data_IF_685123672340
#
_entry.id   IF_685123672340
#
_cell.length_a   1.000
_cell.length_b   1.000
_cell.length_c   1.000
_cell.angle_alpha   90.00
_cell.angle_beta   90.00
_cell.angle_gamma   90.00
#
_symmetry.space_group_name_H-M   'P 1'
#
loop_
_entity.id
_entity.type
_entity.pdbx_description
1 polymer ?
#
# COMPACT_ATOMS: atom_id res chain seq x y z
N UNK A 1 11.78 0.04 4.96
CA UNK A 1 10.72 -0.91 4.84
C UNK A 1 11.04 -1.98 6.56
N UNK A 2 9.81 -2.14 6.81
CA UNK A 2 9.83 -2.66 8.73
C UNK A 2 9.75 -3.94 8.57
N UNK A 3 10.26 -5.02 9.73
CA UNK A 3 10.22 -5.95 10.03
C UNK A 3 8.38 -6.56 10.22
N UNK A 4 8.08 -7.07 9.98
CA UNK A 4 6.67 -7.41 10.20
C UNK A 4 6.91 -8.19 11.81
N UNK A 5 7.53 -8.63 12.15
CA UNK A 5 7.63 -9.38 13.42
C UNK A 5 8.07 -8.84 14.55
N UNK A 6 9.02 -7.74 14.29
CA UNK A 6 9.74 -7.09 15.53
C UNK A 6 9.64 -5.27 15.15
N UNK A 7 9.29 -5.13 13.92
CA UNK A 7 9.18 -3.71 13.48
C UNK A 7 10.74 -3.22 13.37
N UNK A 8 11.89 -3.57 13.35
CA UNK A 8 12.55 -2.74 12.78
C UNK A 8 13.08 -2.47 11.83
N UNK A 9 13.61 -2.00 11.28
CA UNK A 9 13.92 -1.57 9.92
C UNK A 9 15.09 -2.69 8.90
N UNK A 10 14.25 -3.18 7.91
CA UNK A 10 15.40 -4.68 7.36
C UNK A 10 16.06 -3.49 6.26
N UNK A 11 17.39 -4.64 6.51
CA UNK A 11 18.37 -4.20 5.76
C UNK A 11 18.05 -5.31 4.37
N UNK A 12 19.08 -5.92 3.49
CA UNK A 12 19.27 -6.41 2.44
C UNK A 12 19.01 -7.60 2.10
N UNK A 13 19.39 -8.23 4.09
CA UNK A 13 19.52 -9.39 4.04
C UNK A 13 18.01 -10.40 3.96
N UNK A 14 17.93 -11.23 3.52
CA UNK A 14 16.43 -12.30 3.54
C UNK A 14 16.08 -12.19 4.67
N UNK A 15 16.50 -11.79 6.07
CA UNK A 15 16.20 -12.05 6.97
C UNK A 15 16.48 -10.69 7.74
N UNK A 16 15.49 -10.90 8.94
CA UNK A 16 15.82 -9.57 9.76
C UNK A 16 17.13 -9.75 10.97
N UNK A 17 17.87 -8.27 10.97
CA UNK A 17 18.79 -8.88 11.71
C UNK A 17 18.79 -8.72 13.30
N UNK A 18 17.36 -8.14 13.45
CA UNK A 18 17.27 -7.85 15.16
C UNK A 18 16.42 -9.43 15.26
N UNK A 19 15.49 -9.82 14.87
CA UNK A 19 14.75 -10.71 15.35
C UNK A 19 14.59 -12.53 14.53
N UNK A 20 15.86 -12.28 13.35
CA UNK A 20 16.38 -13.27 13.19
C UNK A 20 14.98 -14.25 12.25
N UNK A 21 13.73 -13.01 11.79
CA UNK A 21 12.48 -14.12 10.77
C UNK A 21 12.93 -14.28 9.67
N UNK A 22 12.53 -14.67 8.77
CA UNK A 22 12.75 -14.86 7.75
C UNK A 22 11.67 -13.87 6.70
N UNK A 23 12.35 -12.98 6.06
CA UNK A 23 11.76 -11.66 5.53
C UNK A 23 11.47 -11.90 3.87
N UNK A 24 12.27 -13.05 3.23
CA UNK A 24 11.99 -12.87 2.19
C UNK A 24 11.15 -12.96 1.44
N UNK A 25 9.97 -13.70 1.71
CA UNK A 25 8.66 -13.96 1.17
C UNK A 25 7.63 -12.31 0.94
N UNK A 26 7.78 -11.52 2.38
CA UNK A 26 7.23 -10.09 3.05
C UNK A 26 8.16 -9.83 2.23
N UNK A 27 9.09 -9.35 1.99
CA UNK A 27 9.94 -8.43 1.05
C UNK A 27 9.59 -8.29 -0.47
N UNK A 28 9.25 -9.73 -0.89
CA UNK A 28 8.76 -9.92 -2.50
C UNK A 28 6.91 -9.25 -2.67
N UNK A 29 6.30 -9.61 -1.20
CA UNK A 29 4.86 -9.00 -1.57
C UNK A 29 4.90 -7.54 -1.38
N UNK A 30 5.73 -6.86 -0.59
CA UNK A 30 5.31 -5.84 -0.63
C UNK A 30 6.03 -4.74 -1.60
N UNK A 31 7.45 -6.09 -2.58
CA UNK A 31 7.33 -4.79 -3.81
C UNK A 31 6.78 -4.96 -4.59
N UNK A 32 6.06 -6.39 -4.81
CA UNK A 32 4.74 -6.56 -5.88
C UNK A 32 3.97 -5.58 -5.59
N UNK A 33 3.21 -5.28 -4.04
CA UNK A 33 2.72 -4.38 -4.20
C UNK A 33 2.83 -2.60 -4.82
N UNK A 34 3.96 -2.77 -4.50
CA UNK A 34 4.56 -0.99 -5.18
C UNK A 34 4.54 -0.87 -6.24
N UNK A 35 5.21 -2.17 -7.09
CA UNK A 35 5.02 -2.32 -8.33
C UNK A 35 3.43 -1.94 -8.93
N UNK A 36 2.23 -2.78 -8.69
CA UNK A 36 0.80 -2.10 -8.60
C UNK A 36 0.60 -0.62 -8.55
N UNK A 37 1.06 -0.44 -6.92
CA UNK A 37 1.10 0.87 -7.17
C UNK A 37 1.52 2.10 -8.27
N UNK A 38 2.57 1.63 -8.10
CA UNK A 38 3.71 2.82 -9.34
C UNK A 38 2.80 2.40 -10.79
N UNK A 39 2.24 1.14 -11.47
CA UNK A 39 1.49 1.02 -12.30
C UNK A 39 0.22 1.58 -12.34
N UNK A 40 -0.65 2.04 -11.45
CA UNK A 40 -1.55 2.48 -11.49
C UNK A 40 -1.60 3.78 -11.41
N UNK A 41 0.00 4.21 -10.97
CA UNK A 41 0.02 5.66 -10.89
C UNK A 41 -0.16 6.13 -12.09
N UNK A 42 1.26 5.35 -13.00
CA UNK A 42 1.53 5.75 -14.49
C UNK A 42 -0.27 6.16 -15.04
N UNK A 43 -1.01 4.89 -15.07
CA UNK A 43 -2.81 4.80 -15.75
C UNK A 43 -3.19 5.93 -15.24
N UNK A 44 -3.15 6.72 -13.99
CA UNK A 44 -3.93 8.15 -13.15
C UNK A 44 -3.29 9.09 -14.42
N UNK A 45 -1.95 9.08 -14.28
CA UNK A 45 -1.11 10.20 -15.15
C UNK A 45 -1.92 10.42 -16.92
N UNK A 46 -2.09 9.07 -17.16
CA UNK A 46 -2.40 9.07 -18.50
C UNK A 46 -3.96 9.43 -18.79
N UNK A 47 -4.60 9.58 -17.29
CA UNK A 47 -6.51 9.25 -17.60
C UNK A 47 -6.75 7.82 -17.89
N UNK A 48 -5.83 6.76 -17.83
CA UNK A 48 -6.63 5.68 -17.65
C UNK A 48 -7.00 4.88 -16.45
N UNK A 49 -8.55 5.78 -16.19
CA UNK A 49 -8.92 5.52 -14.39
C UNK A 49 -9.57 4.03 -14.34
N UNK A 50 -10.29 3.33 -15.15
CA UNK A 50 -10.21 2.24 -14.98
C UNK A 50 -9.21 1.26 -14.67
N UNK A 51 -8.26 1.49 -15.75
CA UNK A 51 -7.25 0.65 -15.59
C UNK A 51 -6.46 0.65 -14.24
N UNK A 52 -6.03 1.80 -13.70
CA UNK A 52 -5.51 2.69 -12.73
C UNK A 52 -6.80 1.92 -11.32
N UNK A 53 -7.68 1.70 -11.73
CA UNK A 53 -8.62 1.12 -10.26
C UNK A 53 -7.92 -0.59 -10.22
N UNK A 54 -8.27 -1.20 -11.70
CA UNK A 54 -7.70 -2.14 -11.39
C UNK A 54 -6.43 -2.87 -10.83
N UNK A 55 -5.38 -1.57 -11.27
CA UNK A 55 -3.90 -1.77 -10.98
C UNK A 55 -3.78 -1.42 -9.25
N UNK A 56 -4.65 -0.61 -8.78
CA UNK A 56 -4.65 -0.21 -7.54
C UNK A 56 -5.16 -1.23 -6.31
N UNK A 57 -6.16 -1.84 -7.02
CA UNK A 57 -6.54 -2.98 -6.14
C UNK A 57 -5.95 -4.65 -5.93
N UNK A 58 -5.15 -5.01 -7.50
CA UNK A 58 -4.15 -5.65 -6.52
C UNK A 58 -2.94 -4.71 -5.91
N UNK A 59 -2.46 -4.09 -5.79
CA UNK A 59 -1.85 -3.86 -5.13
C UNK A 59 -2.21 -3.70 -3.85
N UNK A 60 -3.46 -3.35 -3.42
CA UNK A 60 -3.85 -3.98 -2.20
C UNK A 60 -4.54 -5.26 -1.83
N UNK A 61 -3.99 -5.92 -2.84
CA UNK A 61 -4.20 -7.43 -2.64
C UNK A 61 -3.71 -8.30 -1.64
N UNK A 62 -2.63 -7.52 -2.32
CA UNK A 62 -0.67 -7.94 -2.18
C UNK A 62 -0.13 -7.60 -0.53
N UNK A 63 -0.61 -6.07 -0.50
CA UNK A 63 -0.49 -5.36 0.72
C UNK A 63 -1.70 -4.31 1.27
N UNK A 64 -2.80 -5.09 1.79
CA UNK A 64 -4.30 -4.19 2.42
C UNK A 64 -3.67 -3.24 3.03
N UNK A 65 -2.16 -2.93 3.59
CA UNK A 65 -1.96 -1.64 4.57
C UNK A 65 -1.08 -0.41 3.68
N UNK A 66 -0.94 -0.74 2.30
CA UNK A 66 -0.60 -0.12 1.34
C UNK A 66 -0.88 1.31 1.51
N UNK A 67 -0.64 2.47 2.08
CA UNK A 67 -1.40 3.75 2.36
C UNK A 67 -1.65 4.90 1.30
N UNK A 68 -0.44 4.95 0.31
CA UNK A 68 -0.62 5.42 -0.94
C UNK A 68 -1.24 5.10 -1.69
N UNK A 69 -1.38 3.71 -1.64
CA UNK A 69 -2.55 2.98 -2.97
C UNK A 69 -3.76 3.07 -2.03
N UNK A 70 -4.00 3.09 -1.27
CA UNK A 70 -5.18 3.44 -0.58
C UNK A 70 -6.03 4.97 -1.41
N UNK A 71 -5.00 5.90 -1.25
CA UNK A 71 -5.24 7.37 -1.31
C UNK A 71 -5.14 7.57 -2.51
N UNK A 72 -4.58 7.28 -3.70
CA UNK A 72 -4.35 7.37 -4.62
C UNK A 72 -5.80 6.58 -5.61
N UNK A 73 -6.29 5.17 -5.45
CA UNK A 73 -7.34 4.92 -5.13
C UNK A 73 -8.82 5.43 -4.95
N UNK A 74 -8.54 6.24 -3.56
CA UNK A 74 -9.68 7.30 -3.20
C UNK A 74 -9.47 8.27 -4.60
N UNK A 75 -8.21 9.04 -4.57
CA UNK A 75 -8.57 10.03 -6.04
C UNK A 75 -9.11 9.54 -6.66
N UNK A 76 -8.64 8.53 -7.52
CA UNK A 76 -8.90 8.06 -9.07
C UNK A 76 -10.85 7.63 -8.78
N UNK A 77 -11.55 7.08 -7.45
CA UNK A 77 -12.74 6.89 -7.22
C UNK A 77 -13.68 8.45 -7.28
N UNK A 78 -12.68 9.42 -6.89
CA UNK A 78 -13.27 10.75 -6.74
C UNK A 78 -13.57 11.18 -8.09
N UNK A 79 -12.43 10.86 -8.96
CA UNK A 79 -12.16 11.75 -10.77
C UNK A 79 -13.33 11.10 -11.06
N UNK A 80 -13.93 10.04 -10.83
CA UNK A 80 -15.09 9.06 -11.73
C UNK A 80 -15.72 9.59 -11.41
N UNK A 81 -16.07 10.23 -10.49
CA UNK A 81 -17.34 10.60 -9.70
C UNK A 81 -18.19 9.76 -7.90
N UNK A 82 -17.81 8.54 -8.22
CA UNK A 82 -17.98 7.51 -6.93
C UNK A 82 -17.10 8.26 -5.63
N UNK A 83 -17.81 9.37 -5.16
CA UNK A 83 -17.16 9.94 -3.59
C UNK A 83 -17.96 8.93 -2.61
N UNK A 84 -18.76 8.05 -2.96
CA UNK A 84 -18.58 7.35 -1.54
C UNK A 84 -17.65 6.33 -1.66
N UNK A 85 -16.94 5.96 -2.51
CA UNK A 85 -16.01 5.31 -2.45
C UNK A 85 -14.47 5.13 -2.26
N UNK A 86 -14.35 6.76 -2.72
CA UNK A 86 -13.36 7.70 -2.62
C UNK A 86 -13.07 8.28 -0.98
N UNK A 87 -14.22 8.39 0.00
CA UNK A 87 -14.57 8.74 0.95
C UNK A 87 -14.33 7.27 2.12
N UNK A 88 -14.80 5.83 1.41
CA UNK A 88 -14.54 4.67 2.20
C UNK A 88 -12.67 4.41 2.22
N UNK A 89 -11.89 4.64 1.19
CA UNK A 89 -11.02 4.09 0.96
C UNK A 89 -10.25 5.25 1.47
N UNK A 90 -10.12 6.75 1.78
CA UNK A 90 -9.53 7.87 2.64
C UNK A 90 -10.13 7.67 3.97
N UNK A 91 -10.90 6.84 5.02
CA UNK A 91 -11.50 6.63 5.95
C UNK A 91 -10.54 5.26 6.60
N UNK A 92 -10.21 4.68 5.65
CA UNK A 92 -9.19 3.41 6.04
C UNK A 92 -8.19 3.96 6.01
N UNK A 93 -7.39 4.49 5.67
CA UNK A 93 -6.07 5.16 4.81
C UNK A 93 -5.63 6.46 5.91
N UNK A 94 -6.68 6.80 6.93
CA UNK A 94 -6.77 7.77 7.71
C UNK A 94 -6.30 6.74 8.90
N UNK A 95 -7.39 5.73 9.24
CA UNK A 95 -6.99 4.71 10.16
C UNK A 95 -5.99 3.78 10.14
N UNK A 96 -5.27 3.40 9.28
CA UNK A 96 -4.16 2.68 8.66
C UNK A 96 -3.04 4.17 9.38
N UNK A 97 -2.84 5.10 9.11
CA UNK A 97 -1.97 5.97 9.64
C UNK A 97 -1.85 6.28 11.32
N UNK A 98 -2.87 6.17 11.27
CA UNK A 98 -3.42 6.66 13.15
C UNK A 98 -3.00 4.93 13.89
N UNK A 99 -2.99 4.46 13.16
CA UNK A 99 -2.50 2.56 14.31
C UNK A 99 -0.82 2.96 13.98
N UNK A 100 -0.35 3.22 12.76
CA UNK A 100 1.38 3.32 12.79
C UNK A 100 2.02 4.53 13.75
N UNK A 101 1.10 5.18 13.88
CA UNK A 101 1.87 6.44 14.56
C UNK A 101 1.53 5.77 16.53
N UNK A 102 0.31 5.14 16.76
CA UNK A 102 0.22 4.93 17.51
C UNK A 102 0.98 3.58 17.94
N UNK A 103 1.75 2.96 17.29
CA UNK A 103 2.73 1.81 17.23
C UNK A 103 4.17 2.47 17.21
N UNK A 104 4.34 3.44 17.66
CA UNK A 104 5.45 4.15 17.66
C UNK A 104 5.49 4.90 18.67
N UNK A 105 4.37 4.66 19.53
CA UNK A 105 5.12 5.10 21.24
C UNK A 105 4.96 3.88 21.80
#
# INVERSE_FOLDING_TARGET
>A
MRCYNCGCELSEHSFCTNCLADVTLYKKIIRTSNFFYNQGLEMAKVRDLSGAIVSLRQSLKFNKNNIKARNLLGLVYFEMGEVTAALCEWVISKNLKAKKNMAVL
#
